data_IF_846719344091
#
_entry.id   IF_846719344091
#
_cell.length_a   1.000
_cell.length_b   1.000
_cell.length_c   1.000
_cell.angle_alpha   90.00
_cell.angle_beta   90.00
_cell.angle_gamma   90.00
#
_symmetry.space_group_name_H-M   'P 1'
#
loop_
_entity.id
_entity.type
_entity.pdbx_description
1 polymer ?
#
# COMPACT_ATOMS: atom_id res chain seq x y z
N UNK A 1 1.32 -7.93 -18.02
CA UNK A 1 1.54 -9.36 -17.77
C UNK A 1 3.23 -9.48 -17.40
N UNK A 2 3.28 -10.90 -17.26
CA UNK A 2 4.78 -11.33 -16.56
C UNK A 2 5.21 -10.77 -15.33
N UNK A 3 4.29 -10.41 -14.52
CA UNK A 3 4.33 -9.66 -13.03
C UNK A 3 5.24 -8.30 -13.33
N UNK A 4 4.67 -7.41 -14.28
CA UNK A 4 4.41 -5.68 -14.44
C UNK A 4 5.47 -5.15 -15.24
N UNK A 5 6.50 -6.93 -15.70
CA UNK A 5 7.69 -6.48 -16.88
C UNK A 5 7.25 -6.33 -17.86
N UNK A 6 5.86 -6.42 -18.46
CA UNK A 6 5.53 -6.03 -19.74
C UNK A 6 4.14 -5.66 -19.89
N UNK A 7 3.76 -4.26 -20.70
CA UNK A 7 2.61 -3.99 -21.23
C UNK A 7 2.25 -4.62 -22.32
N UNK A 8 0.71 -4.60 -22.15
CA UNK A 8 0.11 -5.20 -23.72
C UNK A 8 -1.09 -4.13 -23.62
N UNK A 9 -1.69 -3.77 -24.87
CA UNK A 9 -2.71 -3.15 -25.25
C UNK A 9 -3.54 -4.52 -26.01
N UNK A 10 -4.67 -4.58 -25.86
CA UNK A 10 -5.86 -5.55 -26.48
C UNK A 10 -7.21 -5.00 -26.68
N UNK A 11 -7.09 -5.13 -28.04
CA UNK A 11 -8.59 -4.57 -28.61
C UNK A 11 -9.68 -5.50 -28.30
N UNK A 12 -10.73 -5.37 -28.00
CA UNK A 12 -11.92 -5.92 -27.71
C UNK A 12 -12.91 -5.73 -28.90
N UNK A 13 -13.63 -6.41 -28.91
CA UNK A 13 -14.47 -6.43 -30.00
C UNK A 13 -16.30 -6.56 -28.89
N UNK A 14 -17.38 -5.66 -29.70
CA UNK A 14 -18.49 -6.09 -28.63
C UNK A 14 -18.58 -5.41 -26.89
N UNK A 15 -19.26 -6.25 -25.92
CA UNK A 15 -19.68 -5.72 -24.93
C UNK A 15 -18.74 -6.43 -23.94
N UNK A 16 -18.17 -5.76 -23.51
CA UNK A 16 -16.99 -6.28 -22.42
C UNK A 16 -16.86 -6.04 -21.34
N UNK A 17 -16.47 -7.14 -19.80
CA UNK A 17 -16.29 -6.54 -18.70
C UNK A 17 -14.58 -6.82 -18.53
N UNK A 18 -14.16 -5.40 -17.87
CA UNK A 18 -12.55 -5.32 -17.55
C UNK A 18 -12.49 -5.38 -15.88
N UNK A 19 -11.90 -6.15 -15.76
CA UNK A 19 -11.30 -5.49 -14.05
C UNK A 19 -10.20 -4.46 -14.43
N UNK A 20 -10.41 -3.21 -13.13
CA UNK A 20 -9.41 -2.10 -13.62
C UNK A 20 -8.38 -2.36 -11.82
N UNK A 21 -7.06 -1.83 -12.00
CA UNK A 21 -6.61 -1.58 -10.77
C UNK A 21 -7.09 -0.40 -10.14
N UNK A 22 -7.27 -0.76 -8.53
CA UNK A 22 -7.41 0.26 -8.11
C UNK A 22 -6.65 1.59 -7.75
N UNK A 23 -7.08 2.46 -7.77
CA UNK A 23 -6.32 4.01 -7.97
C UNK A 23 -5.48 3.50 -8.92
N UNK A 24 -5.89 3.71 -10.28
CA UNK A 24 -5.14 3.67 -11.79
C UNK A 24 -5.59 5.13 -12.20
N UNK A 25 -6.83 5.54 -11.62
CA UNK A 25 -7.21 7.30 -12.00
C UNK A 25 -7.27 7.82 -11.06
N UNK A 26 -7.20 8.90 -11.18
CA UNK A 26 -8.01 10.40 -10.62
C UNK A 26 -9.44 10.06 -9.63
N UNK A 27 -9.56 10.21 -8.59
CA UNK A 27 -11.46 10.65 -8.31
C UNK A 27 -11.63 11.27 -9.57
N UNK A 28 -13.17 11.87 -9.98
CA UNK A 28 -13.61 12.29 -10.89
C UNK A 28 -13.92 13.96 -9.45
N UNK A 29 -14.22 14.72 -10.25
CA UNK A 29 -14.56 15.76 -9.15
C UNK A 29 -15.92 16.23 -9.50
N UNK A 30 -16.81 16.86 -8.38
CA UNK A 30 -17.70 17.23 -8.34
C UNK A 30 -19.36 16.42 -8.20
N UNK A 31 -20.38 16.73 -8.40
CA UNK A 31 -21.51 15.75 -8.37
C UNK A 31 -22.22 15.43 -9.82
N UNK A 32 -22.72 14.22 -10.19
CA UNK A 32 -23.09 14.02 -11.36
C UNK A 32 -24.54 13.97 -11.08
N UNK A 33 -25.08 14.10 -12.17
CA UNK A 33 -26.74 14.01 -11.90
C UNK A 33 -27.33 12.85 -12.82
N UNK A 34 -26.75 11.94 -12.71
CA UNK A 34 -27.57 10.84 -13.30
C UNK A 34 -28.48 10.27 -12.49
N UNK A 35 -29.13 9.30 -14.02
CA UNK A 35 -30.46 8.56 -13.48
C UNK A 35 -30.78 7.50 -12.83
N UNK A 36 -31.38 7.57 -11.62
CA UNK A 36 -31.82 6.59 -11.01
C UNK A 36 -32.95 5.67 -11.37
N UNK A 37 -32.51 4.50 -11.61
CA UNK A 37 -33.31 3.59 -11.79
C UNK A 37 -33.10 2.26 -11.10
N UNK A 38 -34.64 1.50 -10.81
CA UNK A 38 -34.45 0.52 -10.13
C UNK A 38 -34.87 -0.75 -10.85
N UNK A 39 -33.54 -1.56 -10.53
CA UNK A 39 -33.43 -2.59 -11.29
C UNK A 39 -34.17 -4.18 -10.28
N UNK A 40 -34.22 -4.61 -10.46
CA UNK A 40 -35.12 -6.17 -10.07
C UNK A 40 -33.81 -7.29 -10.25
N UNK A 41 -32.99 -7.80 -9.61
CA UNK A 41 -32.37 -8.65 -9.83
C UNK A 41 -32.87 -10.38 -9.98
N UNK A 42 -33.25 -10.96 -10.59
CA UNK A 42 -33.62 -12.31 -10.46
C UNK A 42 -32.50 -13.24 -9.89
N UNK A 43 -32.33 -13.57 -8.61
CA UNK A 43 -31.02 -14.25 -8.29
C UNK A 43 -31.14 -15.66 -8.03
N UNK A 44 -31.10 -17.10 -8.83
CA UNK A 44 -31.26 -18.27 -9.33
C UNK A 44 -30.41 -18.98 -7.61
N UNK A 45 -30.97 -19.26 -6.65
CA UNK A 45 -30.41 -19.15 -5.52
C UNK A 45 -29.94 -20.70 -5.91
N UNK A 46 -30.17 -21.51 -6.83
CA UNK A 46 -29.66 -22.97 -6.60
C UNK A 46 -28.17 -23.04 -7.57
N UNK A 47 -28.10 -21.78 -8.08
CA UNK A 47 -26.51 -21.64 -8.33
C UNK A 47 -25.74 -20.98 -7.67
N UNK A 48 -26.16 -20.77 -6.85
CA UNK A 48 -25.05 -20.48 -5.65
C UNK A 48 -23.96 -21.56 -4.82
N UNK A 49 -23.14 -21.82 -5.58
CA UNK A 49 -22.37 -22.76 -4.55
C UNK A 49 -21.45 -22.05 -3.74
N UNK A 50 -21.39 -21.23 -3.13
CA UNK A 50 -20.94 -20.75 -1.46
C UNK A 50 -21.99 -20.06 -1.04
N UNK A 51 -21.61 -20.24 0.20
CA UNK A 51 -22.24 -19.97 1.65
C UNK A 51 -21.17 -19.35 2.65
N UNK A 52 -21.61 -17.60 2.74
CA UNK A 52 -20.75 -17.09 3.69
C UNK A 52 -21.32 -17.36 5.70
N UNK A 53 -20.27 -18.02 6.01
CA UNK A 53 -20.46 -18.36 7.25
C UNK A 53 -20.36 -17.65 8.73
N UNK A 54 -19.80 -16.13 8.26
CA UNK A 54 -19.66 -15.41 9.27
C UNK A 54 -18.72 -14.28 8.45
N UNK A 55 -18.46 -13.10 8.87
CA UNK A 55 -17.39 -12.27 9.02
C UNK A 55 -16.87 -12.01 10.18
N UNK A 56 -15.49 -12.49 9.74
CA UNK A 56 -14.30 -12.21 10.70
C UNK A 56 -13.74 -10.49 10.67
N UNK A 57 -13.66 -9.71 11.64
CA UNK A 57 -13.14 -8.47 11.61
C UNK A 57 -11.62 -9.22 12.18
N UNK A 58 -10.36 -8.82 11.51
CA UNK A 58 -9.39 -8.65 11.65
C UNK A 58 -9.52 -7.70 12.81
N UNK A 59 -9.33 -8.18 14.25
CA UNK A 59 -9.14 -7.62 15.41
C UNK A 59 -8.26 -5.69 15.27
N UNK A 60 -8.99 -5.00 15.28
CA UNK A 60 -8.24 -3.65 14.86
C UNK A 60 -6.99 -3.47 16.42
N UNK A 61 -6.02 -3.45 15.67
CA UNK A 61 -4.26 -3.14 16.49
C UNK A 61 -4.38 -1.76 16.37
N UNK A 62 -5.27 -0.99 16.54
CA UNK A 62 -4.68 0.34 17.72
C UNK A 62 -5.45 1.64 16.21
N UNK A 63 -4.85 1.47 15.32
CA UNK A 63 -4.69 2.21 14.12
C UNK A 63 -5.24 1.69 12.68
N UNK A 64 -6.07 2.55 11.85
CA UNK A 64 -6.12 1.86 10.86
C UNK A 64 -5.40 2.71 9.60
N UNK A 65 -4.42 2.11 9.23
CA UNK A 65 -3.38 2.23 8.16
C UNK A 65 -4.03 2.93 6.72
N UNK A 66 -5.23 2.47 6.06
CA UNK A 66 -5.99 2.85 5.06
C UNK A 66 -6.60 4.08 5.04
N UNK A 67 -6.75 4.61 6.65
CA UNK A 67 -6.89 6.55 6.71
C UNK A 67 -6.02 7.32 7.03
N UNK A 68 -4.94 6.95 6.82
CA UNK A 68 -3.67 7.64 7.61
C UNK A 68 -3.05 8.77 6.37
N UNK A 69 -3.22 9.69 6.64
CA UNK A 69 -2.47 11.09 5.62
C UNK A 69 -1.28 10.78 5.14
N UNK A 70 0.11 10.26 6.34
CA UNK A 70 0.98 10.11 6.31
C UNK A 70 1.65 8.55 6.96
N UNK A 71 2.35 8.11 5.87
CA UNK A 71 3.02 6.80 6.28
C UNK A 71 4.20 6.56 6.50
N UNK A 72 4.74 5.62 7.43
CA UNK A 72 6.62 5.79 7.91
C UNK A 72 5.95 3.83 7.14
N UNK A 73 6.53 3.54 6.29
CA UNK A 73 6.30 2.18 6.53
C UNK A 73 7.59 1.14 5.90
N UNK A 74 8.10 0.39 6.43
CA UNK A 74 9.33 -0.34 6.68
C UNK A 74 9.30 -1.86 5.85
N UNK A 75 10.14 -1.80 5.25
CA UNK A 75 10.85 -3.23 4.69
C UNK A 75 12.14 -4.32 5.38
N UNK A 76 12.26 -5.48 4.73
CA UNK A 76 13.72 -6.05 5.31
C UNK A 76 14.40 -5.31 5.29
N UNK A 77 15.18 -4.17 4.93
CA UNK A 77 16.50 -3.49 4.71
C UNK A 77 16.70 -3.22 6.49
N UNK A 78 15.76 -2.94 7.43
CA UNK A 78 15.24 -2.69 8.86
C UNK A 78 16.58 -3.39 9.78
N UNK A 79 16.38 -5.16 8.97
CA UNK A 79 17.34 -6.07 9.54
C UNK A 79 16.95 -6.87 10.38
N UNK A 80 16.62 -6.32 11.55
CA UNK A 80 16.61 -6.53 12.86
C UNK A 80 15.19 -6.29 13.53
N UNK A 81 14.71 -6.65 14.87
CA UNK A 81 13.30 -6.41 15.75
C UNK A 81 13.87 -4.90 16.37
N UNK A 82 15.00 -5.01 16.67
CA UNK A 82 15.45 -3.98 18.03
C UNK A 82 15.61 -2.59 16.83
N UNK A 83 15.68 -2.58 15.71
CA UNK A 83 15.53 -1.32 14.48
C UNK A 83 14.17 -0.92 14.47
N UNK A 84 13.15 -1.61 14.57
CA UNK A 84 11.75 -0.76 14.79
C UNK A 84 11.84 0.60 15.79
N UNK A 85 12.70 0.14 16.84
CA UNK A 85 12.35 1.65 17.64
C UNK A 85 13.19 2.62 17.00
N UNK A 86 13.92 2.68 16.43
CA UNK A 86 14.79 3.87 15.49
C UNK A 86 13.46 4.48 14.58
N UNK A 87 12.93 3.18 13.72
CA UNK A 87 11.40 3.92 12.99
C UNK A 87 10.46 4.06 13.52
N UNK A 88 10.25 4.13 14.86
CA UNK A 88 8.79 4.44 15.60
C UNK A 88 9.18 5.98 16.61
N UNK A 89 10.36 6.13 16.77
CA UNK A 89 11.39 7.22 16.78
C UNK A 89 11.08 8.46 15.43
N UNK A 90 11.41 7.72 14.06
CA UNK A 90 10.41 8.63 13.14
C UNK A 90 9.55 8.87 12.80
N UNK A 91 8.54 7.69 13.08
CA UNK A 91 7.29 7.88 13.07
C UNK A 91 6.51 9.24 13.85
N UNK A 92 7.09 9.19 14.90
CA UNK A 92 6.57 10.09 15.88
C UNK A 92 7.13 11.49 16.32
N UNK A 93 8.37 11.44 15.51
CA UNK A 93 8.54 12.84 15.37
C UNK A 93 7.86 13.26 13.93
N UNK A 94 7.35 12.71 12.80
CA UNK A 94 6.57 13.22 12.00
C UNK A 94 5.17 12.88 12.13
N UNK A 95 4.64 12.71 13.43
CA UNK A 95 3.56 12.22 13.86
C UNK A 95 3.08 11.37 12.47
N UNK A 96 3.39 10.21 12.08
CA UNK A 96 3.27 9.49 11.09
C UNK A 96 2.90 7.77 11.55
N UNK A 97 1.55 7.43 10.42
CA UNK A 97 1.25 6.61 11.06
C UNK A 97 2.49 5.02 10.82
N UNK A 98 2.89 4.25 11.33
CA UNK A 98 3.94 2.99 11.02
C UNK A 98 3.05 1.77 10.20
N UNK A 99 3.32 1.37 9.19
CA UNK A 99 3.14 0.48 8.40
C UNK A 99 4.08 -0.65 7.70
N UNK A 100 4.32 -1.59 7.11
CA UNK A 100 5.25 -2.48 6.86
C UNK A 100 4.68 -3.42 5.53
N UNK A 101 5.82 -3.96 4.83
CA UNK A 101 5.67 -5.07 4.28
C UNK A 101 5.66 -6.21 4.73
N UNK A 102 5.09 -7.05 3.87
CA UNK A 102 5.33 -8.53 4.43
C UNK A 102 5.71 -9.18 4.46
N UNK A 103 7.39 -9.43 4.89
CA UNK A 103 8.70 -9.77 4.89
C UNK A 103 8.79 -8.93 6.86
N UNK A 104 8.19 -7.85 7.07
CA UNK A 104 8.07 -7.95 8.63
C UNK A 104 6.97 -8.35 9.22
N UNK A 105 5.98 -8.28 8.92
CA UNK A 105 4.68 -9.55 8.93
C UNK A 105 4.95 -11.04 9.27
N UNK A 106 5.63 -11.50 8.37
CA UNK A 106 5.89 -12.47 8.10
C UNK A 106 7.05 -12.81 9.34
N UNK A 107 7.60 -12.18 9.74
CA UNK A 107 8.80 -12.31 10.64
C UNK A 107 8.05 -12.42 12.45
N UNK A 108 7.05 -11.50 12.01
CA UNK A 108 6.34 -11.07 13.56
C UNK A 108 6.62 -9.80 14.09
N UNK A 109 7.43 -9.19 13.79
CA UNK A 109 7.80 -8.19 14.42
C UNK A 109 6.59 -6.91 14.33
N UNK A 110 5.54 -6.93 13.12
CA UNK A 110 4.36 -6.00 13.22
C UNK A 110 3.53 -6.94 12.88
N UNK A 111 2.08 -6.45 13.40
CA UNK A 111 0.61 -7.38 13.31
C UNK A 111 0.21 -6.89 11.77
N UNK A 112 -0.35 -8.07 11.21
CA UNK A 112 -1.00 -8.10 9.46
C UNK A 112 -1.85 -6.95 9.58
N UNK A 113 -2.67 -6.27 10.72
CA UNK A 113 -3.34 -5.30 9.85
C UNK A 113 -2.57 -3.57 9.57
N UNK A 114 -0.96 -4.16 9.74
CA UNK A 114 -0.15 -2.84 9.60
C UNK A 114 0.84 -3.33 7.92
N UNK A 115 0.01 -4.24 7.43
CA UNK A 115 0.86 -4.64 6.55
C UNK A 115 0.21 -3.85 4.77
N UNK A 116 1.33 -3.51 4.03
CA UNK A 116 0.74 -3.31 2.63
C UNK A 116 0.74 -3.80 1.57
N UNK A 117 0.08 -3.86 0.96
CA UNK A 117 0.26 -4.65 -0.25
C UNK A 117 -1.26 -5.35 -0.73
N UNK A 118 -1.05 -6.17 -2.02
CA UNK A 118 -1.87 -7.29 -2.88
C UNK A 118 -2.73 -7.85 -1.54
N UNK A 119 -1.97 -8.51 -0.04
CA UNK A 119 -2.28 -9.63 0.36
C UNK A 119 -2.46 -8.88 1.95
N UNK A 120 -2.07 -7.02 1.71
CA UNK A 120 -2.20 -6.90 3.00
C UNK A 120 -3.53 -5.79 2.70
N UNK A 121 -3.04 -4.01 3.44
CA UNK A 121 -4.24 -2.58 3.30
C UNK A 121 -3.62 -2.48 1.49
N UNK A 122 -4.62 -1.74 1.07
CA UNK A 122 -4.61 -0.92 0.23
C UNK A 122 -4.63 0.55 0.76
N UNK A 123 -3.57 1.19 0.71
CA UNK A 123 -3.44 2.74 1.27
C UNK A 123 -3.68 3.75 0.27
N UNK A 124 -3.87 4.76 0.16
CA UNK A 124 -4.04 6.19 -0.39
C UNK A 124 -3.14 7.46 0.07
N UNK A 125 -2.37 7.63 1.56
CA UNK A 125 -1.57 8.15 1.95
C UNK A 125 -1.37 9.49 1.04
N UNK A 126 -1.28 11.15 1.74
CA UNK A 126 -0.99 12.01 0.79
C UNK A 126 0.73 11.82 0.71
N UNK A 127 1.58 11.54 1.93
CA UNK A 127 2.36 10.67 1.89
C UNK A 127 3.07 9.72 2.13
N UNK A 128 3.62 8.83 1.33
CA UNK A 128 4.31 7.52 1.98
C UNK A 128 5.73 7.44 1.92
N UNK A 129 6.10 7.00 2.73
CA UNK A 129 8.20 7.14 3.50
C UNK A 129 7.90 5.64 3.52
N UNK A 130 9.07 4.95 1.95
CA UNK A 130 8.97 3.72 1.81
C UNK A 130 10.68 3.50 2.55
N UNK A 131 10.82 2.79 3.53
CA UNK A 131 12.24 2.52 4.24
C UNK A 131 12.47 1.06 3.85
N UNK A 132 13.99 1.33 3.19
CA UNK A 132 14.08 -0.48 3.06
C UNK A 132 13.61 -1.85 2.57
N UNK A 133 12.28 -1.30 1.61
CA UNK A 133 11.86 -1.87 1.08
C UNK A 133 11.76 -1.82 -0.80
N UNK A 134 12.01 -2.80 -0.92
CA UNK A 134 12.32 -3.31 -2.20
C UNK A 134 11.18 -2.94 -3.78
N UNK A 135 9.89 -2.67 -3.07
CA UNK A 135 9.31 -2.49 -4.31
C UNK A 135 8.40 -3.66 -5.28
N UNK A 136 8.39 -4.54 -4.40
CA UNK A 136 7.66 -6.23 -5.49
C UNK A 136 6.34 -5.46 -5.68
N UNK A 137 6.05 -6.07 -6.64
CA UNK A 137 5.13 -5.32 -7.39
C UNK A 137 3.78 -5.80 -6.20
N UNK A 138 3.74 -6.87 -5.62
CA UNK A 138 2.53 -7.31 -4.80
C UNK A 138 2.54 -5.94 -3.45
N UNK A 139 3.38 -5.45 -3.26
CA UNK A 139 4.06 -4.61 -1.66
C UNK A 139 3.19 -2.88 -2.81
N UNK A 140 3.85 -2.59 -4.27
CA UNK A 140 3.16 -1.25 -5.12
C UNK A 140 1.82 -1.86 -4.97
N UNK A 141 1.06 -2.21 -5.51
CA UNK A 141 -0.03 -2.64 -5.08
C UNK A 141 -0.69 -2.01 -4.50
N UNK A 142 -0.25 -1.93 -3.30
CA UNK A 142 -0.94 -1.53 -1.84
C UNK A 142 -0.96 0.00 -1.71
N UNK A 143 0.45 0.52 -2.38
CA UNK A 143 0.46 1.75 -1.95
C UNK A 143 0.88 2.66 -2.91
N UNK A 144 0.70 2.03 -4.74
CA UNK A 144 1.10 3.11 -5.91
C UNK A 144 -0.19 4.47 -5.98
N UNK A 145 -1.37 4.55 -5.36
CA UNK A 145 -1.87 5.27 -5.10
C UNK A 145 -1.85 6.52 -4.01
N UNK A 146 -0.73 6.53 -3.71
CA UNK A 146 -0.13 7.39 -2.27
C UNK A 146 0.31 8.87 -3.20
N UNK A 147 -0.10 10.12 -2.69
CA UNK A 147 0.47 11.32 -3.76
C UNK A 147 1.95 11.86 -3.34
N UNK A 148 2.50 11.45 -2.73
CA UNK A 148 3.76 11.46 -2.37
C UNK A 148 4.70 10.26 -2.05
N UNK A 149 5.57 9.81 -2.77
CA UNK A 149 6.14 8.66 -2.32
C UNK A 149 7.82 9.24 -2.43
N UNK A 150 8.02 8.44 -0.92
CA UNK A 150 9.57 9.05 -0.62
C UNK A 150 10.28 7.54 0.03
N UNK A 151 11.28 6.88 -1.46
CA UNK A 151 11.68 5.89 -1.10
C UNK A 151 13.39 6.11 -0.47
N UNK A 152 13.95 4.93 0.93
CA UNK A 152 14.96 5.61 1.06
C UNK A 152 15.88 3.53 1.28
N UNK A 153 16.44 3.21 -0.13
CA UNK A 153 16.98 2.11 -0.49
C UNK A 153 18.73 2.01 -0.69
N UNK A 154 19.88 1.00 -0.15
CA UNK A 154 20.75 1.33 -0.44
C UNK A 154 20.68 1.06 -2.08
N UNK A 155 19.79 -0.03 -2.25
CA UNK A 155 20.21 -0.14 -3.82
C UNK A 155 19.48 0.52 -5.07
N UNK A 156 20.31 1.13 -5.78
CA UNK A 156 19.41 2.67 -7.05
C UNK A 156 18.78 1.48 -7.71
N UNK A 157 18.46 0.48 -7.98
CA UNK A 157 18.27 -0.09 -8.95
C UNK A 157 16.83 -1.07 -7.98
N UNK A 158 16.67 -0.78 -6.81
CA UNK A 158 15.47 -1.00 -6.84
C UNK A 158 13.99 -0.64 -6.99
N UNK A 159 13.12 -1.77 -7.37
CA UNK A 159 11.69 -1.57 -8.16
C UNK A 159 10.99 -0.17 -7.46
N UNK A 160 10.86 -0.06 -6.04
CA UNK A 160 10.66 1.46 -5.66
C UNK A 160 11.29 2.31 -5.79
N UNK A 161 12.32 2.32 -6.72
CA UNK A 161 13.06 3.91 -6.73
C UNK A 161 12.18 4.38 -8.12
N UNK A 162 11.52 3.46 -8.54
CA UNK A 162 11.15 3.73 -10.60
C UNK A 162 9.90 4.24 -10.38
N UNK A 163 9.19 4.46 -9.06
CA UNK A 163 7.74 4.60 -8.74
C UNK A 163 8.32 5.98 -7.61
N UNK A 164 9.04 6.04 -6.85
CA UNK A 164 9.24 7.20 -5.91
C UNK A 164 9.25 8.51 -6.33
N UNK A 165 8.88 9.99 -5.75
CA UNK A 165 8.72 11.25 -5.68
C UNK A 165 10.26 11.54 -5.33
N UNK A 166 10.57 11.25 -4.48
CA UNK A 166 11.78 11.51 -4.21
C UNK A 166 12.85 9.91 -3.52
N UNK A 167 13.66 10.24 -4.24
CA UNK A 167 14.56 8.82 -3.69
C UNK A 167 15.88 8.86 -3.16
N UNK A 168 16.36 8.42 -2.06
CA UNK A 168 17.83 8.69 -1.18
C UNK A 168 18.28 7.56 -1.63
N UNK A 169 19.23 7.43 -2.09
CA UNK A 169 20.38 5.99 -2.16
C UNK A 169 20.96 5.98 -1.23
N UNK A 170 21.24 5.37 0.23
CA UNK A 170 22.13 5.56 0.99
C UNK A 170 21.63 4.42 2.43
N UNK A 171 22.33 4.20 3.08
CA UNK A 171 21.40 3.38 4.15
C UNK A 171 20.66 3.95 5.18
N UNK A 172 19.80 3.13 5.73
CA UNK A 172 18.58 3.82 6.30
C UNK A 172 18.95 4.02 7.59
N UNK A 173 20.05 3.74 8.38
CA UNK A 173 20.55 4.20 9.89
C UNK A 173 21.41 5.30 9.70
N UNK A 174 21.47 5.24 8.37
CA UNK A 174 22.93 6.89 8.46
C UNK A 174 21.05 8.31 7.72
N UNK A 175 20.06 7.39 7.35
CA UNK A 175 19.66 8.81 6.83
C UNK A 175 18.55 8.89 8.04
N UNK A 176 17.75 7.66 8.47
CA UNK A 176 16.77 8.16 9.19
C UNK A 176 17.44 9.11 10.66
N UNK A 177 18.24 8.99 11.45
CA UNK A 177 18.64 9.35 12.25
C UNK A 177 18.46 11.08 12.36
N UNK A 178 19.15 11.67 10.55
CA UNK A 178 19.49 12.68 10.18
C UNK A 178 18.07 13.44 9.88
N UNK A 179 17.03 12.57 9.50
CA UNK A 179 15.26 12.99 9.47
C UNK A 179 15.05 12.86 10.64
N UNK A 180 14.95 12.40 12.01
CA UNK A 180 14.53 12.60 13.08
C UNK A 180 15.40 13.95 13.87
N UNK A 181 16.09 14.19 13.47
CA UNK A 181 16.85 15.73 13.84
C UNK A 181 16.08 16.95 13.54
N UNK A 182 15.94 16.43 12.27
CA UNK A 182 15.00 17.38 11.28
C UNK A 182 13.80 18.07 11.91
N UNK A 183 13.04 17.22 12.19
CA UNK A 183 11.62 16.95 12.24
C UNK A 183 11.34 17.17 13.84
N UNK A 184 12.27 17.17 14.82
CA UNK A 184 12.29 17.58 16.31
C UNK A 184 12.00 19.01 16.41
#
# INVERSE_FOLDING_TARGET
>A
MYGGKVETTNELAGEAVVTIRSAEWPQAEGTGDASIEAFDADIDEDAIGSTVTGFEEVAGGDVDISEAELLVSIGRGIEEEENLDLIRDLADALGATLSSSRPIVDNGWLPKNRQVGQSGKVVTPDVYIAIGISGAVQHVAGMKGSDTIVAINTDPNAPIMDIADYAIVDDLFDVVPELIDKFQ
#
